data_IF_220781290580
#
_entry.id   IF_220781290580
#
_cell.length_a   1.000
_cell.length_b   1.000
_cell.length_c   1.000
_cell.angle_alpha   90.00
_cell.angle_beta   90.00
_cell.angle_gamma   90.00
#
_symmetry.space_group_name_H-M   'P 1'
#
loop_
_entity.id
_entity.type
_entity.pdbx_description
1 polymer ?
#
# COMPACT_ATOMS: atom_id res chain seq x y z
N UNK A 1 -36.25 7.97 -49.15
CA UNK A 1 -36.27 8.47 -48.02
C UNK A 1 -35.07 7.87 -47.48
N UNK A 2 -34.33 9.18 -46.97
CA UNK A 2 -33.32 9.59 -45.88
C UNK A 2 -33.37 9.65 -44.49
N UNK A 3 -32.93 9.03 -43.73
CA UNK A 3 -32.68 9.33 -42.28
C UNK A 3 -31.87 10.54 -42.11
N UNK A 4 -32.71 11.52 -42.02
CA UNK A 4 -31.59 12.69 -41.40
C UNK A 4 -30.94 12.10 -39.52
N UNK A 5 -29.64 12.36 -39.66
CA UNK A 5 -28.92 12.35 -38.21
C UNK A 5 -28.40 13.58 -37.75
N UNK A 6 -29.45 14.02 -37.04
CA UNK A 6 -29.24 15.21 -35.86
C UNK A 6 -28.37 15.39 -35.28
N UNK A 7 -26.90 16.18 -35.42
CA UNK A 7 -26.04 16.32 -34.88
C UNK A 7 -25.88 17.62 -34.10
N UNK A 8 -26.11 17.28 -32.45
CA UNK A 8 -26.17 18.20 -31.61
C UNK A 8 -24.82 18.44 -31.47
N UNK A 9 -24.41 19.88 -31.82
CA UNK A 9 -23.26 20.94 -31.93
C UNK A 9 -23.29 21.12 -30.40
N UNK A 10 -22.78 20.66 -29.31
CA UNK A 10 -22.27 21.28 -27.94
C UNK A 10 -21.40 22.86 -28.35
N UNK A 11 -21.97 23.20 -28.42
CA UNK A 11 -21.49 25.04 -28.66
C UNK A 11 -20.86 24.92 -26.72
N UNK A 12 -19.36 24.80 -26.98
CA UNK A 12 -18.50 25.82 -25.95
C UNK A 12 -18.36 26.87 -25.59
N UNK A 13 -18.89 27.33 -24.98
CA UNK A 13 -19.62 28.60 -24.43
C UNK A 13 -18.19 28.83 -23.51
N UNK A 14 -16.65 29.27 -24.41
CA UNK A 14 -15.58 29.99 -23.70
C UNK A 14 -15.43 30.65 -22.95
N UNK A 15 -16.53 31.00 -22.22
CA UNK A 15 -16.52 32.13 -20.82
C UNK A 15 -14.91 32.63 -20.56
N UNK A 16 -14.45 33.37 -20.97
CA UNK A 16 -13.23 34.00 -20.79
C UNK A 16 -13.44 35.37 -19.89
N UNK A 17 -13.70 34.46 -18.46
CA UNK A 17 -13.66 35.33 -17.28
C UNK A 17 -12.72 36.17 -16.97
N UNK A 18 -11.87 37.62 -17.66
CA UNK A 18 -11.19 38.35 -17.10
C UNK A 18 -11.43 38.64 -15.85
N UNK A 19 -10.23 38.07 -15.14
CA UNK A 19 -10.21 38.16 -13.05
C UNK A 19 -9.79 39.80 -13.31
N UNK A 20 -10.35 40.23 -12.90
CA UNK A 20 -9.85 41.75 -12.01
C UNK A 20 -9.86 41.26 -10.93
N UNK A 21 -8.30 41.45 -10.51
CA UNK A 21 -7.66 41.66 -9.24
C UNK A 21 -8.79 41.37 -7.89
N UNK A 22 -8.15 39.77 -7.71
CA UNK A 22 -8.41 39.26 -6.02
C UNK A 22 -7.36 37.87 -6.25
N UNK A 23 -6.34 38.25 -5.30
CA UNK A 23 -5.24 36.78 -4.95
C UNK A 23 -6.09 35.27 -4.52
N UNK A 24 -6.33 35.08 -4.95
CA UNK A 24 -6.38 32.88 -4.22
C UNK A 24 -7.83 33.09 -3.78
N UNK A 25 -9.06 33.91 -3.92
CA UNK A 25 -10.34 33.15 -3.17
C UNK A 25 -11.43 32.36 -4.18
N UNK A 26 -10.46 32.02 -5.19
CA UNK A 26 -11.60 31.46 -6.18
C UNK A 26 -10.50 30.30 -6.93
N UNK A 27 -9.33 29.84 -6.13
CA UNK A 27 -8.92 29.18 -7.01
C UNK A 27 -8.97 27.47 -6.30
N UNK A 28 -8.99 26.59 -7.14
CA UNK A 28 -9.23 24.98 -6.43
C UNK A 28 -7.98 25.23 -5.82
N UNK A 29 -6.83 24.98 -6.78
CA UNK A 29 -6.14 24.71 -6.54
C UNK A 29 -4.74 25.33 -5.18
N UNK A 30 -5.07 26.62 -4.80
CA UNK A 30 -5.05 27.24 -3.98
C UNK A 30 -5.78 27.05 -2.26
N UNK A 31 -6.54 26.13 -2.64
CA UNK A 31 -7.13 25.43 -1.59
C UNK A 31 -6.80 24.30 -1.17
N UNK A 32 -6.08 23.56 -2.26
CA UNK A 32 -5.59 21.97 -2.26
C UNK A 32 -4.19 22.01 -1.86
N UNK A 33 -3.42 23.05 -2.25
CA UNK A 33 -2.30 23.79 -1.28
C UNK A 33 -2.12 23.58 -0.50
N UNK A 34 -3.31 24.44 0.24
CA UNK A 34 -3.35 24.79 1.93
C UNK A 34 -3.84 23.49 2.37
N UNK A 35 -4.83 22.89 2.21
CA UNK A 35 -5.08 21.82 3.04
C UNK A 35 -3.80 20.49 2.97
N UNK A 36 -3.06 20.49 1.91
CA UNK A 36 -1.66 19.65 2.07
C UNK A 36 -0.41 20.36 2.96
N UNK A 37 -0.76 21.34 3.03
CA UNK A 37 0.44 22.56 4.04
C UNK A 37 -0.29 22.18 5.34
N UNK A 38 -1.54 21.74 5.70
CA UNK A 38 -2.25 21.98 7.08
C UNK A 38 -1.87 20.30 7.30
N UNK A 39 -1.87 19.37 6.16
CA UNK A 39 -2.06 17.84 6.32
C UNK A 39 -0.40 17.66 7.06
N UNK A 40 0.78 18.16 6.32
CA UNK A 40 2.26 18.11 6.77
C UNK A 40 2.38 18.64 8.19
N UNK A 41 1.15 19.26 8.87
CA UNK A 41 1.33 19.89 10.12
C UNK A 41 0.67 18.91 11.27
N UNK A 42 0.31 18.21 10.57
CA UNK A 42 -0.60 17.47 11.37
C UNK A 42 -2.21 17.84 11.55
N UNK A 43 -2.66 19.13 11.39
CA UNK A 43 -3.78 19.72 11.17
C UNK A 43 -4.50 19.04 9.94
N UNK A 44 -5.26 17.81 10.65
CA UNK A 44 -5.88 16.75 9.65
C UNK A 44 -7.27 17.67 9.27
N UNK A 45 -7.92 17.99 10.57
CA UNK A 45 -9.19 18.54 10.21
C UNK A 45 -9.39 19.64 9.51
N UNK A 46 -8.53 20.98 9.66
CA UNK A 46 -7.94 21.98 8.79
C UNK A 46 -7.82 21.79 7.51
N UNK A 47 -7.03 20.70 7.12
CA UNK A 47 -6.55 20.09 5.66
C UNK A 47 -7.74 19.68 5.17
N UNK A 48 -8.99 18.86 5.42
CA UNK A 48 -10.08 17.94 5.32
C UNK A 48 -10.90 19.67 5.28
N UNK A 49 -11.39 20.72 5.47
CA UNK A 49 -11.57 21.66 5.56
C UNK A 49 -11.41 22.24 4.01
N UNK A 50 -9.98 22.86 3.75
CA UNK A 50 -9.06 23.50 2.60
C UNK A 50 -9.87 22.31 1.16
N UNK A 51 -9.76 21.10 1.67
CA UNK A 51 -9.85 20.25 0.36
C UNK A 51 -11.54 20.14 0.03
N UNK A 52 -12.23 20.16 1.09
CA UNK A 52 -13.35 20.27 0.17
C UNK A 52 -13.79 21.58 -0.09
N UNK A 53 -13.14 22.90 0.28
CA UNK A 53 -13.37 24.19 -0.51
C UNK A 53 -12.56 23.97 -1.91
N UNK A 54 -11.85 23.44 -2.33
CA UNK A 54 -11.07 22.88 -3.42
C UNK A 54 -12.18 22.24 -4.30
N UNK A 55 -12.59 21.15 -3.78
CA UNK A 55 -13.96 20.24 -4.45
C UNK A 55 -15.37 21.11 -4.25
N UNK A 56 -15.46 21.89 -3.95
CA UNK A 56 -16.90 22.87 -3.99
C UNK A 56 -16.36 23.89 -5.34
N UNK A 57 -15.46 24.06 -5.51
CA UNK A 57 -14.94 25.16 -6.89
C UNK A 57 -15.03 23.96 -8.20
N UNK A 58 -13.95 22.87 -7.69
CA UNK A 58 -13.86 21.76 -8.70
C UNK A 58 -14.07 20.51 -8.70
N UNK A 59 -15.23 20.40 -8.82
CA UNK A 59 -16.17 18.81 -7.89
C UNK A 59 -15.17 17.66 -8.51
N UNK A 60 -14.69 17.80 -10.07
CA UNK A 60 -13.77 16.60 -10.18
C UNK A 60 -12.51 16.56 -10.12
N UNK A 61 -11.93 17.50 -9.51
CA UNK A 61 -10.28 17.83 -9.57
C UNK A 61 -9.86 16.33 -8.66
N UNK A 62 -9.22 15.10 -9.53
CA UNK A 62 -8.72 14.34 -8.93
C UNK A 62 -8.27 14.57 -7.80
N UNK A 63 -7.41 15.65 -7.42
CA UNK A 63 -5.73 15.61 -6.64
C UNK A 63 -6.68 15.82 -5.28
N UNK A 64 -8.03 16.81 -5.32
CA UNK A 64 -8.50 17.23 -4.13
C UNK A 64 -9.19 15.98 -3.45
N UNK A 65 -9.48 15.27 -4.38
CA UNK A 65 -10.60 14.00 -4.02
C UNK A 65 -9.26 13.18 -3.31
N UNK A 66 -8.63 12.52 -4.04
CA UNK A 66 -7.04 11.78 -3.50
C UNK A 66 -6.61 12.29 -2.13
N UNK A 67 -6.45 13.65 -2.08
CA UNK A 67 -5.76 14.27 -0.73
C UNK A 67 -6.66 13.97 0.28
N UNK A 68 -8.20 14.64 -0.32
CA UNK A 68 -9.52 14.03 1.01
C UNK A 68 -9.51 12.90 1.74
N UNK A 69 -9.26 11.76 0.59
CA UNK A 69 -9.44 10.38 0.80
C UNK A 69 -8.00 9.94 2.28
N UNK A 70 -6.75 10.63 1.09
CA UNK A 70 -5.90 10.27 2.65
C UNK A 70 -6.30 11.21 3.78
N UNK A 71 -6.02 11.97 3.61
CA UNK A 71 -6.83 12.82 5.68
C UNK A 71 -7.64 12.19 6.00
N UNK A 72 -9.37 11.56 5.52
CA UNK A 72 -10.13 10.95 5.92
C UNK A 72 -9.44 9.49 6.62
N UNK A 73 -8.30 8.22 5.51
CA UNK A 73 -7.73 7.58 6.35
C UNK A 73 -7.31 7.74 7.35
N UNK A 74 -5.91 8.91 7.21
CA UNK A 74 -5.29 9.31 8.44
C UNK A 74 -6.23 9.43 10.22
N UNK A 75 -7.63 10.30 9.61
CA UNK A 75 -8.34 10.18 10.76
C UNK A 75 -9.16 9.14 11.12
N UNK A 76 -8.91 7.82 10.44
CA UNK A 76 -9.71 6.83 10.63
C UNK A 76 -11.17 6.46 10.06
N UNK A 77 -11.44 7.86 9.49
CA UNK A 77 -12.87 8.17 8.57
C UNK A 77 -12.75 6.98 7.10
N UNK A 78 -13.24 5.58 7.51
CA UNK A 78 -12.60 4.56 6.01
C UNK A 78 -13.58 4.62 5.65
N UNK A 79 -15.03 4.86 6.09
CA UNK A 79 -16.01 4.90 4.76
C UNK A 79 -15.69 6.44 4.31
N UNK A 80 -16.05 7.17 4.74
CA UNK A 80 -15.59 8.15 3.67
C UNK A 80 -14.14 8.37 2.52
N UNK A 81 -13.25 7.75 3.38
CA UNK A 81 -11.79 7.88 2.26
C UNK A 81 -12.48 7.01 1.24
N UNK A 82 -12.93 5.80 1.70
CA UNK A 82 -13.62 4.29 0.30
C UNK A 82 -14.19 5.46 -0.50
N UNK A 83 -15.30 6.25 -0.12
CA UNK A 83 -15.88 7.28 -1.30
C UNK A 83 -15.66 8.11 -1.97
N UNK A 84 -14.32 9.11 -1.53
CA UNK A 84 -13.24 9.71 -1.86
C UNK A 84 -12.10 8.99 -3.23
N UNK A 85 -11.70 8.05 -2.89
CA UNK A 85 -11.07 6.89 -3.34
C UNK A 85 -11.35 6.30 -4.58
N UNK A 86 -13.19 6.03 -4.64
CA UNK A 86 -13.93 5.09 -5.36
C UNK A 86 -14.46 6.38 -6.83
N UNK A 87 -14.67 8.02 -6.20
CA UNK A 87 -14.71 9.03 -6.71
C UNK A 87 -13.21 9.25 -7.77
N UNK A 88 -12.28 9.38 -7.40
CA UNK A 88 -10.95 9.52 -8.17
C UNK A 88 -11.03 8.02 -9.16
N UNK A 89 -11.22 6.70 -8.83
CA UNK A 89 -11.58 5.70 -10.02
C UNK A 89 -12.25 5.93 -10.75
N UNK A 90 -13.58 6.35 -10.98
CA UNK A 90 -14.47 6.55 -12.21
C UNK A 90 -14.06 7.70 -12.83
N UNK A 91 -13.30 8.87 -12.18
CA UNK A 91 -12.50 9.89 -13.07
C UNK A 91 -11.47 9.35 -14.03
N UNK A 92 -10.66 8.61 -13.18
CA UNK A 92 -9.28 8.08 -13.46
C UNK A 92 -8.73 6.10 -13.10
N UNK A 93 -9.86 5.23 -14.18
CA UNK A 93 -9.51 4.07 -13.56
C UNK A 93 -8.59 3.20 -13.67
N UNK A 94 -7.63 4.03 -14.06
CA UNK A 94 -5.91 3.31 -14.10
C UNK A 94 -5.14 4.11 -13.39
N UNK A 95 -5.66 3.97 -12.50
CA UNK A 95 -4.41 5.00 -11.23
C UNK A 95 -4.19 3.78 -10.05
N UNK A 96 -2.83 2.79 -10.75
CA UNK A 96 -2.31 2.11 -9.42
C UNK A 96 -2.46 2.73 -7.81
N UNK A 97 -1.90 3.88 -7.94
CA UNK A 97 -1.24 4.45 -6.55
C UNK A 97 -2.80 4.60 -5.72
N UNK A 98 -3.95 4.94 -6.28
CA UNK A 98 -5.47 4.88 -5.65
C UNK A 98 -5.80 3.91 -5.63
N UNK A 99 -5.95 2.90 -6.28
CA UNK A 99 -6.05 1.25 -6.08
C UNK A 99 -5.08 0.93 -4.89
N UNK A 100 -4.17 0.82 -4.77
CA UNK A 100 -3.12 0.81 -3.65
C UNK A 100 -3.29 1.25 -2.48
N UNK A 101 -3.88 2.37 -2.00
CA UNK A 101 -4.10 2.95 -0.84
C UNK A 101 -5.70 2.60 -0.64
N UNK A 102 -6.83 2.54 -1.70
CA UNK A 102 -7.64 1.67 -1.39
C UNK A 102 -7.81 0.15 -1.01
N UNK A 103 -6.75 -0.47 -1.29
CA UNK A 103 -6.19 -1.73 -0.76
C UNK A 103 -6.83 -1.70 0.66
N UNK A 104 -5.47 -0.95 0.76
CA UNK A 104 -5.00 -0.32 2.38
C UNK A 104 -5.92 -0.52 3.35
N UNK A 105 -6.97 0.43 2.84
CA UNK A 105 -8.54 0.86 3.67
C UNK A 105 -9.41 -0.59 4.07
N UNK A 106 -9.78 -1.22 2.70
CA UNK A 106 -9.99 -2.34 2.92
C UNK A 106 -9.51 -3.64 3.61
N UNK A 107 -8.36 -3.66 3.70
CA UNK A 107 -7.27 -4.47 4.45
C UNK A 107 -7.92 -4.17 6.22
N UNK A 108 -7.74 -2.35 6.54
CA UNK A 108 -7.95 -1.87 7.89
C UNK A 108 -9.85 -2.44 8.17
N UNK A 109 -9.99 -2.02 7.09
CA UNK A 109 -11.79 -2.64 7.43
C UNK A 109 -12.44 -4.10 7.21
N UNK A 110 -11.11 -5.33 7.57
CA UNK A 110 -11.17 -6.55 7.55
C UNK A 110 -12.41 -6.95 6.32
N UNK A 111 -11.83 -6.04 5.15
CA UNK A 111 -12.29 -6.43 3.91
C UNK A 111 -11.30 -7.16 2.81
N UNK A 112 -10.58 -8.34 3.46
CA UNK A 112 -9.63 -8.73 2.56
C UNK A 112 -9.73 -9.12 1.31
N UNK A 113 -10.62 -9.57 1.20
CA UNK A 113 -10.95 -9.95 -0.74
C UNK A 113 -10.91 -8.82 -1.42
N UNK A 114 -11.55 -7.61 -0.96
CA UNK A 114 -11.62 -6.23 -1.67
C UNK A 114 -10.44 -5.97 -1.75
N UNK A 115 -9.35 -5.89 -0.50
CA UNK A 115 -8.16 -5.71 -0.35
C UNK A 115 -7.22 -6.23 -1.84
N UNK A 116 -7.05 -7.07 -1.33
CA UNK A 116 -6.65 -8.42 -2.85
C UNK A 116 -6.90 -7.96 -3.70
N UNK A 117 -8.25 -7.86 -4.20
CA UNK A 117 -8.56 -7.38 -5.44
C UNK A 117 -8.23 -6.02 -5.72
N UNK A 118 -8.17 -4.85 -5.21
CA UNK A 118 -7.91 -3.59 -5.44
C UNK A 118 -6.08 -3.18 -5.87
N UNK A 119 -5.56 -4.59 -4.98
CA UNK A 119 -4.16 -4.88 -5.24
C UNK A 119 -3.62 -5.60 -6.75
N UNK A 120 -4.11 -6.27 -6.90
CA UNK A 120 -3.79 -7.43 -7.87
C UNK A 120 -4.50 -6.21 -8.90
N UNK A 121 -5.63 -5.45 -9.05
CA UNK A 121 -5.30 -4.51 -10.40
C UNK A 121 -4.54 -3.57 -9.98
N UNK A 122 -3.63 -2.67 -9.13
CA UNK A 122 -2.82 -1.79 -8.96
C UNK A 122 -1.52 -2.72 -9.43
N UNK A 123 -1.28 -3.56 -9.12
CA UNK A 123 0.53 -4.43 -9.67
C UNK A 123 0.18 -5.00 -11.52
N UNK A 124 -1.57 -5.22 -12.15
CA UNK A 124 -1.74 -5.25 -13.34
C UNK A 124 -1.15 -4.15 -13.83
N UNK A 125 -1.61 -2.86 -13.58
CA UNK A 125 -1.60 -1.46 -13.77
C UNK A 125 -0.11 -1.40 -13.92
N UNK A 126 0.91 -1.54 -13.02
CA UNK A 126 2.14 -1.16 -12.39
C UNK A 126 2.54 -2.27 -12.20
N UNK A 127 3.11 -3.00 -13.16
CA UNK A 127 4.03 -4.40 -12.68
C UNK A 127 4.87 -4.40 -11.46
N UNK A 128 5.59 -2.95 -11.63
CA UNK A 128 6.94 -2.94 -10.62
C UNK A 128 6.61 -2.26 -9.59
N UNK A 129 5.46 -2.31 -8.94
CA UNK A 129 5.23 -1.83 -8.05
C UNK A 129 5.07 -2.50 -6.54
N UNK A 130 6.87 -2.42 -6.49
CA UNK A 130 7.15 -3.11 -5.08
C UNK A 130 6.31 -3.13 -4.20
N UNK A 131 6.00 -2.16 -3.20
CA UNK A 131 4.46 -1.94 -2.22
C UNK A 131 3.50 -2.83 -2.39
N UNK A 132 3.10 -2.72 -3.52
CA UNK A 132 1.77 -3.81 -3.44
C UNK A 132 1.79 -5.20 -3.74
N UNK A 133 2.76 -5.72 -4.19
CA UNK A 133 3.25 -7.00 -4.19
C UNK A 133 3.83 -7.43 -2.99
N UNK A 134 4.47 -6.52 -2.33
CA UNK A 134 4.47 -7.13 -0.50
C UNK A 134 3.47 -7.06 -0.05
N UNK A 135 2.53 -5.98 0.03
CA UNK A 135 1.09 -6.28 0.99
C UNK A 135 0.27 -7.48 0.51
N UNK A 136 0.13 -7.84 -1.18
CA UNK A 136 -0.53 -9.17 -1.43
C UNK A 136 0.46 -10.43 -1.09
N UNK A 137 1.84 -10.66 -1.02
CA UNK A 137 2.39 -11.34 -0.75
C UNK A 137 1.92 -11.78 0.81
N UNK A 138 1.86 -10.59 1.68
CA UNK A 138 1.65 -11.19 3.03
C UNK A 138 0.19 -11.10 3.63
N UNK A 139 -0.60 -10.79 2.33
CA UNK A 139 -2.02 -11.14 2.84
C UNK A 139 -2.60 -12.27 2.18
N UNK A 140 -1.51 -13.08 1.16
CA UNK A 140 -1.67 -14.16 1.08
C UNK A 140 -1.16 -15.39 1.76
N UNK A 141 -0.12 -15.04 2.77
CA UNK A 141 0.15 -15.64 3.38
C UNK A 141 -0.71 -15.85 5.15
N UNK A 142 -1.27 -14.59 5.50
CA UNK A 142 -2.17 -14.83 6.27
C UNK A 142 -3.49 -15.63 5.48
N UNK A 143 -3.64 -15.61 4.29
CA UNK A 143 -4.70 -16.77 3.58
C UNK A 143 -4.23 -18.14 3.88
N UNK A 144 -3.20 -18.14 4.03
CA UNK A 144 -2.53 -19.62 3.81
C UNK A 144 -2.23 -20.14 2.36
N UNK A 145 -2.31 -19.41 1.36
CA UNK A 145 -2.27 -18.94 0.17
C UNK A 145 -0.42 -18.87 -0.68
N UNK A 146 0.24 -19.76 0.21
CA UNK A 146 1.50 -19.73 -0.37
C UNK A 146 2.04 -19.73 -1.03
N UNK A 147 1.26 -19.91 -2.36
CA UNK A 147 1.91 -20.71 -3.57
C UNK A 147 2.00 -18.57 -3.98
N UNK A 148 0.64 -18.19 -3.96
CA UNK A 148 0.82 -16.39 -4.36
C UNK A 148 1.70 -15.77 -3.77
N UNK A 149 1.44 -16.17 -2.35
CA UNK A 149 2.69 -15.08 -1.38
C UNK A 149 3.85 -15.53 -1.87
N UNK A 150 4.87 -16.24 -2.27
CA UNK A 150 5.78 -16.89 -2.81
C UNK A 150 6.24 -16.18 -4.09
N UNK A 151 5.35 -15.77 -5.13
CA UNK A 151 5.13 -15.07 -6.58
C UNK A 151 5.40 -13.95 -6.25
N UNK A 152 4.69 -13.42 -4.76
CA UNK A 152 4.31 -12.02 -5.26
C UNK A 152 6.01 -11.87 -4.08
N UNK A 153 6.14 -11.76 -3.25
CA UNK A 153 7.66 -11.96 -2.81
C UNK A 153 8.67 -11.51 -3.43
N UNK A 154 8.69 -12.66 -4.53
CA UNK A 154 9.64 -13.03 -5.63
C UNK A 154 9.75 -11.89 -6.17
N UNK A 155 8.54 -11.39 -6.64
CA UNK A 155 8.49 -9.67 -7.71
C UNK A 155 9.03 -8.33 -6.60
N UNK A 156 9.01 -8.28 -5.45
CA UNK A 156 9.53 -7.79 -4.35
C UNK A 156 11.28 -7.74 -4.35
N UNK A 157 11.41 -9.01 -4.35
CA UNK A 157 12.84 -9.45 -4.11
C UNK A 157 13.71 -9.25 -5.66
N UNK A 158 13.28 -9.18 -6.93
CA UNK A 158 13.61 -8.52 -7.90
C UNK A 158 13.82 -7.31 -8.20
N UNK A 159 13.09 -6.48 -7.43
CA UNK A 159 13.36 -5.43 -7.70
C UNK A 159 14.25 -4.75 -6.01
N UNK A 160 14.36 -5.58 -5.45
CA UNK A 160 14.66 -4.96 -3.52
C UNK A 160 15.77 -6.58 -2.92
N UNK A 161 17.08 -6.92 -4.18
CA UNK A 161 17.33 -8.28 -3.62
C UNK A 161 17.74 -8.51 -1.91
N UNK A 162 18.08 -6.98 -1.67
CA UNK A 162 18.95 -7.25 -0.03
C UNK A 162 17.33 -6.93 0.70
N UNK A 163 16.21 -6.99 1.04
CA UNK A 163 14.55 -6.86 1.54
C UNK A 163 15.07 -8.18 2.51
N UNK A 164 15.60 -7.71 3.55
CA UNK A 164 15.47 -8.36 4.52
C UNK A 164 14.01 -9.15 5.23
N UNK A 165 13.23 -8.20 5.35
CA UNK A 165 11.68 -8.85 5.59
C UNK A 165 11.52 -9.35 4.63
N UNK A 166 11.11 -8.91 3.30
CA UNK A 166 11.18 -9.87 2.15
C UNK A 166 11.36 -11.32 2.19
N UNK A 167 12.65 -11.72 2.33
CA UNK A 167 13.28 -12.83 2.75
C UNK A 167 12.90 -13.70 3.45
N UNK A 168 12.79 -13.08 4.73
CA UNK A 168 11.95 -13.80 6.05
C UNK A 168 10.85 -14.12 5.97
N UNK A 169 9.97 -13.37 5.14
CA UNK A 169 8.81 -13.61 4.75
C UNK A 169 8.46 -14.82 3.68
N UNK A 170 9.36 -14.78 2.82
CA UNK A 170 9.21 -15.85 1.79
C UNK A 170 10.06 -17.34 2.53
N UNK A 171 11.04 -17.62 3.28
CA UNK A 171 11.13 -18.41 3.86
C UNK A 171 10.32 -18.88 4.89
N UNK A 172 9.55 -18.42 5.50
CA UNK A 172 8.33 -18.28 6.49
C UNK A 172 7.30 -18.87 5.33
N UNK A 173 7.01 -18.87 4.01
CA UNK A 173 6.02 -19.35 3.18
C UNK A 173 6.40 -20.74 2.85
N UNK A 174 7.92 -20.63 2.51
CA UNK A 174 8.80 -22.27 2.14
C UNK A 174 8.68 -23.00 3.33
N UNK A 175 8.89 -22.37 4.33
CA UNK A 175 8.70 -23.14 5.75
C UNK A 175 7.23 -24.07 5.85
N UNK A 176 6.60 -23.25 5.95
CA UNK A 176 4.47 -23.33 5.65
C UNK A 176 4.30 -24.21 4.44
N UNK A 177 5.20 -24.43 3.10
CA UNK A 177 5.03 -25.55 2.40
C UNK A 177 5.84 -26.74 2.20
N UNK A 178 7.02 -26.71 3.29
CA UNK A 178 7.62 -27.92 3.42
C UNK A 178 8.50 -27.69 2.36
N UNK A 179 8.52 -26.69 1.96
CA UNK A 179 10.47 -26.70 1.05
C UNK A 179 11.13 -25.99 2.12
N UNK A 180 11.78 -26.88 2.50
CA UNK A 180 12.69 -26.57 3.48
C UNK A 180 14.15 -25.94 3.36
N UNK A 181 14.64 -26.38 2.21
CA UNK A 181 16.13 -26.25 1.55
C UNK A 181 16.08 -24.83 1.15
N UNK A 182 15.00 -24.38 0.31
CA UNK A 182 14.53 -22.70 -0.15
C UNK A 182 14.01 -22.05 1.07
N UNK A 183 13.33 -22.43 2.24
CA UNK A 183 13.20 -21.67 3.50
C UNK A 183 14.03 -21.45 4.38
N UNK A 184 15.20 -22.28 4.50
CA UNK A 184 16.68 -22.32 5.01
C UNK A 184 17.58 -21.32 4.31
N UNK A 185 17.49 -21.29 2.85
CA UNK A 185 18.32 -19.86 2.06
C UNK A 185 17.69 -19.13 2.45
N UNK A 186 16.51 -18.84 2.12
CA UNK A 186 15.79 -17.12 2.30
C UNK A 186 15.97 -16.94 3.86
N UNK A 187 15.87 -17.94 4.82
CA UNK A 187 15.98 -17.00 6.28
C UNK A 187 17.30 -17.09 6.26
N UNK A 188 18.10 -18.13 5.86
CA UNK A 188 19.91 -17.40 5.99
C UNK A 188 20.63 -16.15 5.08
N UNK A 189 20.23 -15.85 4.26
CA UNK A 189 19.94 -14.25 3.35
C UNK A 189 19.30 -13.04 4.56
N UNK A 190 18.40 -13.66 4.84
CA UNK A 190 17.45 -12.24 5.61
C UNK A 190 18.67 -12.24 6.93
N UNK A 191 19.05 -13.36 7.67
CA UNK A 191 19.95 -13.08 8.68
C UNK A 191 21.24 -12.24 8.12
N UNK A 192 21.53 -12.75 7.24
CA UNK A 192 22.85 -11.71 6.51
C UNK A 192 22.78 -10.61 6.48
N UNK A 193 21.45 -10.04 5.86
CA UNK A 193 21.20 -8.97 5.56
C UNK A 193 21.22 -8.25 6.83
N UNK A 194 20.20 -8.58 7.62
CA UNK A 194 20.02 -7.72 9.38
C UNK A 194 20.26 -8.95 10.49
N UNK A 195 21.14 -9.38 10.94
CA UNK A 195 21.76 -10.13 11.96
C UNK A 195 21.05 -9.84 13.25
N UNK A 196 20.14 -8.66 13.25
CA UNK A 196 19.41 -8.00 14.56
C UNK A 196 18.02 -8.42 14.54
N UNK A 197 17.38 -9.23 13.77
CA UNK A 197 16.28 -9.71 13.09
C UNK A 197 15.62 -10.61 14.21
N UNK A 198 16.08 -10.51 16.00
CA UNK A 198 15.23 -12.01 16.44
C UNK A 198 13.94 -12.86 15.71
N UNK A 199 13.10 -12.03 15.41
CA UNK A 199 12.22 -13.23 14.98
C UNK A 199 12.72 -14.08 13.42
N UNK A 200 13.57 -13.34 12.67
CA UNK A 200 14.02 -14.46 11.80
C UNK A 200 14.71 -15.33 12.02
N UNK A 201 15.50 -15.02 13.22
CA UNK A 201 16.49 -16.05 13.71
C UNK A 201 15.52 -17.40 14.37
N UNK A 202 14.55 -17.19 14.86
CA UNK A 202 12.88 -17.93 15.14
C UNK A 202 12.66 -18.89 14.35
N UNK A 203 12.78 -18.27 13.17
CA UNK A 203 12.01 -18.86 12.07
C UNK A 203 12.58 -19.71 11.64
N UNK A 204 13.89 -19.34 11.40
CA UNK A 204 15.06 -20.43 11.13
C UNK A 204 15.45 -21.58 12.17
N UNK A 205 15.41 -21.50 12.90
CA UNK A 205 15.52 -22.60 14.12
C UNK A 205 13.78 -23.46 14.10
N UNK A 206 12.97 -22.75 13.49
CA UNK A 206 11.50 -23.70 13.09
C UNK A 206 12.19 -24.40 11.67
N UNK A 207 12.67 -23.95 10.72
CA UNK A 207 12.72 -24.44 10.10
C UNK A 207 13.87 -26.02 10.01
N UNK A 208 15.18 -25.31 10.66
CA UNK A 208 16.21 -25.89 10.69
C UNK A 208 14.90 -27.77 11.59
N UNK A 209 14.36 -27.31 12.73
CA UNK A 209 13.77 -28.70 13.62
C UNK A 209 12.52 -28.87 12.60
N UNK A 210 12.26 -28.55 11.56
CA UNK A 210 11.39 -29.65 10.91
C UNK A 210 12.05 -30.23 9.87
N UNK A 211 13.44 -30.02 9.38
CA UNK A 211 13.85 -30.47 8.91
C UNK A 211 15.16 -31.69 9.48
N UNK A 212 14.78 -31.37 10.60
CA UNK A 212 15.54 -32.79 11.68
C UNK A 212 17.02 -32.25 11.95
N UNK A 213 17.61 -30.55 11.51
CA UNK A 213 18.78 -30.28 11.37
C UNK A 213 18.92 -29.83 13.36
N UNK A 214 19.52 -30.52 14.34
CA UNK A 214 18.34 -30.16 15.64
C UNK A 214 19.88 -29.27 16.47
N UNK A 215 21.21 -29.54 15.74
CA UNK A 215 22.09 -29.02 16.11
C UNK A 215 21.99 -27.06 15.92
N UNK A 216 21.86 -26.55 14.48
CA UNK A 216 21.20 -25.76 13.61
C UNK A 216 20.96 -25.16 14.47
N UNK A 217 19.44 -25.56 14.69
CA UNK A 217 18.58 -25.22 15.67
C UNK A 217 18.60 -24.72 16.80
N UNK A 218 19.51 -25.85 17.53
CA UNK A 218 19.30 -25.09 18.81
C UNK A 218 20.81 -23.93 19.33
N UNK A 219 21.53 -23.77 17.95
CA UNK A 219 22.50 -22.72 18.01
C UNK A 219 21.58 -21.35 17.46
N UNK A 220 20.42 -21.44 16.63
CA UNK A 220 19.95 -20.34 16.23
C UNK A 220 18.87 -19.60 17.35
N UNK A 221 18.75 -20.64 18.41
CA UNK A 221 17.76 -20.62 19.36
C UNK A 221 18.36 -20.00 20.08
N UNK A 222 19.44 -19.97 20.92
CA UNK A 222 20.70 -19.59 21.34
C UNK A 222 20.50 -17.66 21.00
N UNK A 223 20.95 -17.50 19.65
CA UNK A 223 21.26 -16.13 19.29
C UNK A 223 19.68 -15.79 19.41
N UNK A 224 18.71 -15.64 19.26
CA UNK A 224 17.32 -15.29 18.91
C UNK A 224 16.88 -15.06 20.67
N UNK A 225 17.43 -15.82 21.60
CA UNK A 225 17.07 -15.59 23.23
C UNK A 225 18.51 -14.60 23.76
N UNK A 226 19.75 -14.43 23.08
CA UNK A 226 20.51 -13.45 23.40
C UNK A 226 20.09 -11.71 22.90
N UNK A 227 19.43 -12.10 21.66
CA UNK A 227 19.13 -10.59 21.14
C UNK A 227 17.56 -10.44 21.58
N UNK A 228 16.96 -11.21 22.05
CA UNK A 228 15.74 -10.85 23.27
C UNK A 228 15.76 -10.28 24.29
N UNK A 229 17.13 -10.71 25.11
CA UNK A 229 17.26 -9.88 26.37
C UNK A 229 18.26 -8.68 26.18
N UNK A 230 19.07 -8.87 24.88
CA UNK A 230 19.22 -7.24 24.96
C UNK A 230 18.15 -5.94 24.79
N UNK A 231 17.11 -6.61 23.72
CA UNK A 231 16.28 -5.53 23.39
C UNK A 231 15.58 -5.16 24.82
N UNK A 232 14.93 -6.08 25.88
CA UNK A 232 14.72 -6.01 26.91
C UNK A 232 15.30 -5.27 28.21
N UNK A 233 16.78 -5.02 27.72
CA UNK A 233 17.34 -4.20 28.84
C UNK A 233 17.72 -2.44 28.00
N UNK A 234 17.23 -2.78 26.67
CA UNK A 234 17.30 -0.99 26.50
C UNK A 234 15.82 -0.17 25.89
N UNK A 235 14.77 -0.77 27.08
CA UNK A 235 13.84 -0.62 26.82
C UNK A 235 13.63 0.38 28.55
#
# INVERSE_FOLDING_TARGET
MPFLIQYFSLLLLSGIFIAAGGCGVHDPDYYNRRGVSMDSQGRIDDAIGEYKKALRLEPYNRESHYNLAVAYHKKGLYKEAIEEYKTVLELYPDDPETLYNLGAIYARSNMQDAAIFAWEKAVELKPDFTEAHYVLGFTYAQKKQFDEAIKEYNKVLEKKPDDAITHNNLGVAYTEKGLLDAAIDELRKSVKINPSMAMTRKNLEFAYRKKGMEEEADNEFKIYEELTKKGNQAQ
#
